data_IF_057084626260
#
_entry.id   IF_057084626260
#
_cell.length_a   1.000
_cell.length_b   1.000
_cell.length_c   1.000
_cell.angle_alpha   90.00
_cell.angle_beta   90.00
_cell.angle_gamma   90.00
#
_symmetry.space_group_name_H-M   'P 1'
#
loop_
_entity.id
_entity.type
_entity.pdbx_description
1 polymer ?
#
# COMPACT_ATOMS: atom_id res chain seq x y z
N UNK A 1 -16.09 -17.07 38.56
CA UNK A 1 -14.96 -17.58 37.70
C UNK A 1 -15.04 -17.68 36.28
N UNK A 2 -16.43 -18.25 36.31
CA UNK A 2 -16.67 -18.39 34.93
C UNK A 2 -17.07 -17.62 33.72
N UNK A 3 -17.63 -16.59 34.50
CA UNK A 3 -17.72 -15.19 33.88
C UNK A 3 -16.82 -14.28 33.75
N UNK A 4 -15.45 -14.32 34.57
CA UNK A 4 -14.29 -14.12 34.26
C UNK A 4 -13.92 -14.41 33.13
N UNK A 5 -13.55 -15.76 33.19
CA UNK A 5 -12.76 -16.52 31.73
C UNK A 5 -13.51 -15.78 30.36
N UNK A 6 -15.11 -16.22 30.44
CA UNK A 6 -16.01 -15.75 29.33
C UNK A 6 -15.34 -14.45 28.70
N UNK A 7 -15.60 -12.86 29.68
CA UNK A 7 -15.50 -11.75 29.55
C UNK A 7 -13.85 -11.61 29.02
N UNK A 8 -13.07 -12.46 29.36
CA UNK A 8 -11.54 -12.05 28.94
C UNK A 8 -11.32 -12.76 27.39
N UNK A 9 -12.29 -14.04 27.24
CA UNK A 9 -12.59 -14.41 25.50
C UNK A 9 -13.31 -13.33 25.02
N UNK A 10 -13.90 -12.50 24.82
CA UNK A 10 -14.65 -11.50 24.59
C UNK A 10 -14.12 -10.09 24.01
N UNK A 11 -12.88 -10.02 25.20
CA UNK A 11 -11.94 -8.81 24.94
C UNK A 11 -10.72 -9.71 23.83
N UNK A 12 -10.21 -10.68 23.90
CA UNK A 12 -9.37 -11.01 23.17
C UNK A 12 -9.73 -11.35 21.47
N UNK A 13 -11.37 -11.37 21.40
CA UNK A 13 -11.77 -11.76 20.32
C UNK A 13 -12.20 -9.94 19.53
N UNK A 14 -12.45 -9.17 20.37
CA UNK A 14 -12.33 -7.75 19.75
C UNK A 14 -11.17 -7.47 19.41
N UNK A 15 -9.80 -7.89 20.13
CA UNK A 15 -8.83 -7.40 19.74
C UNK A 15 -8.19 -7.83 19.09
N UNK A 16 -8.83 -9.20 18.44
CA UNK A 16 -8.22 -9.60 17.02
C UNK A 16 -9.06 -9.29 15.90
N UNK A 17 -10.24 -8.93 15.97
CA UNK A 17 -11.03 -8.24 14.98
C UNK A 17 -10.51 -6.53 14.61
N UNK A 18 -10.08 -6.17 15.21
CA UNK A 18 -9.02 -4.84 15.58
C UNK A 18 -8.01 -4.28 14.78
N UNK A 19 -6.90 -5.84 14.38
CA UNK A 19 -6.72 -6.03 13.60
C UNK A 19 -6.38 -6.30 11.92
N UNK A 20 -8.28 -7.05 11.47
CA UNK A 20 -8.45 -7.25 10.89
C UNK A 20 -8.67 -6.67 9.37
N UNK A 21 -8.23 -5.41 9.22
CA UNK A 21 -7.66 -4.31 8.29
C UNK A 21 -6.34 -4.04 8.24
N UNK A 22 -6.19 -5.05 6.83
CA UNK A 22 -4.22 -5.64 6.64
C UNK A 22 -4.18 -4.37 5.74
N UNK A 23 -3.02 -3.86 5.85
CA UNK A 23 -2.75 -2.82 4.78
C UNK A 23 -2.36 -3.28 3.39
N UNK A 24 -2.90 -2.56 2.18
CA UNK A 24 -2.44 -2.92 1.04
C UNK A 24 -1.33 -1.85 0.35
N UNK A 25 -0.60 -2.76 -0.25
CA UNK A 25 0.50 -2.27 -0.97
C UNK A 25 0.28 -2.27 -2.57
N UNK A 26 0.32 -1.53 -3.43
CA UNK A 26 0.62 -0.99 -4.91
C UNK A 26 1.52 -0.89 -5.19
N UNK A 27 1.97 -0.99 -6.32
CA UNK A 27 3.38 -1.01 -7.24
C UNK A 27 3.02 -0.08 -8.06
N UNK A 28 4.05 1.23 -8.57
CA UNK A 28 3.69 2.18 -9.38
C UNK A 28 4.43 2.11 -10.01
N UNK A 29 4.35 1.77 -11.50
CA UNK A 29 5.95 1.44 -12.46
C UNK A 29 5.61 3.05 -13.13
N UNK A 30 6.90 3.63 -13.29
CA UNK A 30 7.26 4.80 -13.42
C UNK A 30 8.19 4.69 -14.95
N UNK A 31 8.46 5.34 -15.88
CA UNK A 31 9.21 5.27 -16.87
C UNK A 31 10.21 6.32 -16.85
N UNK A 32 10.66 6.97 -15.85
CA UNK A 32 11.20 8.15 -15.43
C UNK A 32 11.96 7.42 -14.70
N UNK A 33 13.89 8.23 -14.89
CA UNK A 33 14.54 8.07 -13.71
C UNK A 33 13.71 8.55 -12.44
N UNK A 34 14.04 8.01 -11.24
CA UNK A 34 13.88 9.11 -9.72
C UNK A 34 14.30 10.17 -9.26
N UNK A 35 15.38 11.16 -10.45
CA UNK A 35 15.40 12.38 -10.64
C UNK A 35 14.70 13.03 -10.80
N UNK A 36 13.65 12.61 -12.25
CA UNK A 36 13.00 13.00 -13.09
C UNK A 36 11.81 14.01 -12.41
N UNK A 37 11.32 15.39 -12.31
CA UNK A 37 10.59 15.42 -11.62
C UNK A 37 9.06 15.12 -11.90
N UNK A 38 8.90 14.09 -12.52
CA UNK A 38 7.58 13.09 -12.56
C UNK A 38 7.96 12.03 -11.51
N UNK A 39 8.89 11.60 -11.85
CA UNK A 39 8.84 10.54 -10.68
C UNK A 39 9.23 10.98 -9.01
N UNK A 40 9.74 12.00 -9.47
CA UNK A 40 9.43 12.83 -7.75
C UNK A 40 8.25 13.12 -7.32
N UNK A 41 7.40 13.63 -8.31
CA UNK A 41 6.09 14.15 -8.11
C UNK A 41 5.39 13.06 -7.32
N UNK A 42 5.18 11.54 -8.28
CA UNK A 42 5.03 10.51 -7.75
C UNK A 42 5.33 9.47 -6.61
N UNK A 43 6.72 10.16 -5.96
CA UNK A 43 7.32 9.43 -5.12
C UNK A 43 6.47 10.66 -3.43
N UNK A 44 6.49 11.78 -4.05
CA UNK A 44 5.83 12.52 -2.83
C UNK A 44 4.17 11.90 -2.73
N UNK A 45 3.65 12.16 -3.77
CA UNK A 45 1.92 11.18 -3.89
C UNK A 45 1.93 10.39 -3.25
N UNK A 46 3.03 9.35 -3.81
CA UNK A 46 3.13 7.95 -2.65
C UNK A 46 3.10 7.88 -1.05
N UNK A 47 3.55 9.23 -1.17
CA UNK A 47 4.50 9.56 0.75
C UNK A 47 3.17 10.13 1.34
N UNK A 48 2.58 11.09 0.56
CA UNK A 48 1.33 11.84 1.27
C UNK A 48 0.14 10.54 1.00
N UNK A 49 -0.05 9.54 0.37
CA UNK A 49 -1.27 8.48 0.88
C UNK A 49 -0.96 7.99 1.59
N UNK A 50 0.48 7.19 2.08
CA UNK A 50 0.63 6.40 2.95
C UNK A 50 0.45 7.25 4.43
N UNK A 51 0.94 8.75 4.38
CA UNK A 51 0.72 9.14 5.50
C UNK A 51 -0.70 9.39 5.20
N UNK A 52 -1.56 10.25 4.70
CA UNK A 52 -3.04 10.39 4.75
C UNK A 52 -4.19 9.11 5.12
N UNK A 53 -3.40 8.24 4.77
CA UNK A 53 -4.29 6.91 4.74
C UNK A 53 -3.95 6.11 6.16
N UNK A 54 -3.00 6.85 6.70
CA UNK A 54 -2.55 6.21 8.31
C UNK A 54 -1.55 4.55 8.01
N UNK A 55 -1.16 4.56 6.99
CA UNK A 55 -0.52 3.56 6.47
C UNK A 55 -1.04 2.08 6.03
N UNK A 56 -2.80 2.47 5.62
CA UNK A 56 -3.34 1.66 5.43
C UNK A 56 -3.74 1.25 3.80
N UNK A 57 -2.96 2.31 3.13
CA UNK A 57 -2.63 1.85 2.11
C UNK A 57 -1.12 2.61 1.61
N UNK A 58 -0.45 1.79 1.44
CA UNK A 58 1.24 1.77 0.51
C UNK A 58 1.62 1.95 -0.61
N UNK A 59 2.26 3.01 -1.42
CA UNK A 59 2.27 2.87 -2.96
C UNK A 59 3.69 2.56 -3.10
N UNK A 60 4.36 1.73 -3.72
CA UNK A 60 5.88 1.89 -4.01
C UNK A 60 5.81 2.12 -5.33
N UNK A 61 6.94 3.52 -6.19
CA UNK A 61 7.20 3.68 -6.94
C UNK A 61 8.36 2.98 -7.45
N UNK A 62 8.10 2.66 -8.51
CA UNK A 62 9.22 1.58 -9.75
C UNK A 62 9.99 2.91 -10.69
N UNK A 63 10.79 3.60 -10.49
CA UNK A 63 11.13 4.74 -11.39
C UNK A 63 12.11 3.99 -12.85
N UNK A 64 12.27 4.86 -13.55
CA UNK A 64 13.47 4.46 -14.71
C UNK A 64 13.00 3.29 -15.40
N UNK A 65 11.92 2.47 -15.50
CA UNK A 65 11.54 1.92 -15.98
C UNK A 65 11.45 -0.15 -15.68
N UNK A 66 12.07 0.59 -14.50
CA UNK A 66 12.51 -0.87 -13.28
C UNK A 66 11.91 -1.84 -13.18
N UNK A 67 10.62 -1.42 -13.39
CA UNK A 67 8.89 -2.74 -13.22
C UNK A 67 8.64 -2.90 -14.61
N UNK A 68 8.50 -1.97 -15.34
CA UNK A 68 7.92 -1.90 -16.62
C UNK A 68 8.40 -0.67 -17.51
N UNK A 69 8.61 -1.33 -18.63
CA UNK A 69 9.22 0.09 -19.47
C UNK A 69 8.60 0.68 -20.09
N UNK A 70 8.54 2.38 -20.26
CA UNK A 70 7.74 3.17 -20.56
C UNK A 70 6.58 3.22 -21.45
N UNK A 71 6.87 2.15 -22.73
CA UNK A 71 6.06 1.80 -23.54
C UNK A 71 4.97 1.03 -23.44
N UNK A 72 5.15 -0.08 -21.99
CA UNK A 72 4.68 -1.34 -21.51
C UNK A 72 3.45 -0.96 -20.67
N UNK A 73 3.91 0.31 -20.23
CA UNK A 73 3.01 0.63 -18.82
C UNK A 73 1.19 0.35 -18.62
N UNK A 74 1.38 0.96 -19.53
CA UNK A 74 -0.53 1.03 -19.80
C UNK A 74 -0.95 -0.16 -19.95
N UNK A 75 -0.49 -1.42 -21.33
CA UNK A 75 -0.75 -2.23 -21.28
C UNK A 75 -0.64 -3.55 -20.04
N UNK A 76 0.44 -3.33 -19.28
CA UNK A 76 0.21 -3.80 -17.87
C UNK A 76 -0.23 -3.86 -17.06
N UNK A 77 -1.17 -2.08 -16.60
CA UNK A 77 -1.89 -1.86 -15.98
C UNK A 77 -3.07 -2.25 -16.47
N UNK A 78 -3.36 -2.69 -17.51
CA UNK A 78 -4.60 -3.01 -18.41
C UNK A 78 -5.02 -4.56 -18.01
N UNK A 79 -4.15 -4.96 -18.57
CA UNK A 79 -3.96 -6.46 -17.91
C UNK A 79 -4.33 -7.30 -16.68
N UNK A 80 -3.87 -6.12 -15.59
CA UNK A 80 -3.54 -6.31 -14.35
C UNK A 80 -2.36 -7.14 -13.81
N UNK A 81 -1.12 -6.61 -14.75
CA UNK A 81 0.13 -7.45 -14.21
C UNK A 81 0.83 -6.18 -12.59
#
# INVERSE_FOLDING_TARGET
MKLFKFLLSVLFSVLLTANAFAAEKWDMALAYGASNFHSANAAEFAKNVSEKSGGKLTIVTHPGGSLFKGGEIFRAVRTGQ
#
